data_IF_737548740862
#
_entry.id   IF_737548740862
#
_cell.length_a   1.000
_cell.length_b   1.000
_cell.length_c   1.000
_cell.angle_alpha   90.00
_cell.angle_beta   90.00
_cell.angle_gamma   90.00
#
_symmetry.space_group_name_H-M   'P 1'
#
loop_
_entity.id
_entity.type
_entity.pdbx_description
1 polymer ?
#
# COMPACT_ATOMS: atom_id res chain seq x y z
N UNK A 1 0.22 17.10 16.20
CA UNK A 1 0.60 16.00 17.14
C UNK A 1 1.76 15.34 16.30
N UNK A 2 3.03 15.54 16.90
CA UNK A 2 3.57 14.49 16.40
C UNK A 2 4.71 13.32 17.53
N UNK A 3 4.53 12.09 16.34
CA UNK A 3 4.70 10.70 17.12
C UNK A 3 6.31 10.54 17.31
N UNK A 4 6.76 10.97 19.05
CA UNK A 4 7.85 11.01 18.85
C UNK A 4 8.53 9.37 18.47
N UNK A 5 9.64 9.12 18.35
CA UNK A 5 10.74 8.36 17.70
C UNK A 5 10.45 7.10 18.67
N UNK A 6 10.74 7.39 20.00
CA UNK A 6 10.93 6.23 21.03
C UNK A 6 9.39 5.13 21.28
N UNK A 7 8.52 5.77 20.34
CA UNK A 7 6.80 5.31 20.79
C UNK A 7 6.99 4.36 19.48
N UNK A 8 7.81 4.33 18.35
CA UNK A 8 7.31 3.76 16.91
C UNK A 8 7.15 1.86 17.12
N UNK A 9 6.56 1.38 16.96
CA UNK A 9 6.33 -0.24 16.98
C UNK A 9 7.06 -0.88 16.09
N UNK A 10 7.18 -0.24 14.76
CA UNK A 10 7.56 -0.65 13.42
C UNK A 10 8.72 0.15 12.66
N UNK A 11 9.12 -0.69 12.50
CA UNK A 11 10.52 -0.34 11.35
C UNK A 11 10.43 -1.04 9.91
N UNK A 12 10.23 -0.38 8.68
CA UNK A 12 10.31 -0.85 7.59
C UNK A 12 11.43 -0.55 6.76
N UNK A 13 12.10 -1.56 6.50
CA UNK A 13 13.28 -1.43 5.31
C UNK A 13 12.32 -1.63 4.35
N UNK A 14 13.26 -0.87 3.00
CA UNK A 14 12.56 -0.70 1.58
C UNK A 14 13.46 -1.46 1.59
N UNK A 15 12.89 -2.72 0.41
CA UNK A 15 13.66 -3.41 -0.52
C UNK A 15 13.92 -2.57 -2.19
N UNK A 16 12.95 -2.10 -2.54
CA UNK A 16 12.75 -2.13 -3.74
C UNK A 16 11.89 -0.77 -3.50
N UNK A 17 12.40 0.08 -5.07
CA UNK A 17 11.91 1.60 -5.58
C UNK A 17 11.80 1.44 -6.43
N UNK A 18 9.90 1.56 -7.49
CA UNK A 18 9.69 1.57 -8.49
C UNK A 18 9.28 3.08 -9.13
N UNK A 19 9.57 3.03 -10.11
CA UNK A 19 8.65 4.70 -10.82
C UNK A 19 7.73 3.98 -12.05
N UNK A 20 6.37 3.89 -11.73
CA UNK A 20 5.57 3.47 -12.79
C UNK A 20 4.29 4.42 -13.12
N UNK A 21 3.74 3.82 -14.57
CA UNK A 21 2.31 4.59 -13.84
C UNK A 21 1.25 3.85 -12.94
N UNK A 22 0.21 4.28 -12.57
CA UNK A 22 -0.52 3.85 -11.48
C UNK A 22 -1.19 2.50 -11.86
N UNK A 23 -1.85 2.26 -13.58
CA UNK A 23 -2.37 1.67 -14.11
C UNK A 23 -1.50 0.39 -14.38
N UNK A 24 -0.34 0.43 -14.16
CA UNK A 24 0.67 -0.61 -14.74
C UNK A 24 0.47 -1.78 -13.22
N UNK A 25 -0.56 -1.17 -11.95
CA UNK A 25 -0.16 -2.18 -10.79
C UNK A 25 -0.89 -3.24 -11.49
N UNK A 26 0.18 -4.99 -10.90
CA UNK A 26 -0.50 -6.18 -10.99
C UNK A 26 -1.75 -6.51 -9.83
N UNK A 27 -2.12 -7.39 -10.02
CA UNK A 27 -2.92 -7.92 -9.03
C UNK A 27 -2.08 -8.24 -7.61
N UNK A 28 -1.10 -8.80 -7.70
CA UNK A 28 -0.65 -9.28 -6.35
C UNK A 28 -0.05 -7.72 -5.94
N UNK A 29 0.62 -6.48 -6.65
CA UNK A 29 0.44 -5.52 -6.06
C UNK A 29 -0.80 -4.84 -4.96
N UNK A 30 -1.65 -5.18 -6.00
CA UNK A 30 -3.23 -4.64 -5.00
C UNK A 30 -3.29 -5.48 -3.72
N UNK A 31 -3.19 -6.59 -3.76
CA UNK A 31 -3.25 -7.67 -2.72
C UNK A 31 -2.14 -7.34 -2.15
N UNK A 32 -0.52 -6.65 -1.90
CA UNK A 32 0.42 -6.29 -1.05
C UNK A 32 0.04 -5.21 -0.47
N UNK A 33 -0.90 -3.88 -1.22
CA UNK A 33 -1.70 -2.89 -0.78
C UNK A 33 -2.68 -3.15 0.29
N UNK A 34 -2.83 -4.44 0.49
CA UNK A 34 -3.94 -4.98 1.35
C UNK A 34 -5.36 -5.24 0.81
N UNK A 35 -5.24 -4.83 -0.86
CA UNK A 35 -6.54 -5.54 -0.90
C UNK A 35 -6.51 -6.98 -1.08
N UNK A 36 -7.99 -7.64 -0.20
CA UNK A 36 -8.90 -8.85 -0.42
C UNK A 36 -9.95 -9.08 -1.76
N UNK A 37 -9.62 -10.33 -2.40
CA UNK A 37 -10.91 -10.85 -2.99
C UNK A 37 -12.05 -10.42 -2.17
N UNK A 38 -12.60 -9.50 -2.34
CA UNK A 38 -14.40 -9.46 -1.54
C UNK A 38 -15.01 -10.06 -2.52
N UNK A 39 -15.35 -11.77 -1.94
CA UNK A 39 -16.47 -11.73 -2.30
C UNK A 39 -17.38 -11.13 -1.92
N UNK A 40 -18.50 -10.51 -2.71
CA UNK A 40 -19.60 -10.14 -2.81
C UNK A 40 -20.50 -11.65 -2.85
N UNK A 41 -20.57 -12.25 -1.29
CA UNK A 41 -21.86 -12.99 -1.05
C UNK A 41 -23.14 -12.58 -1.53
N UNK A 42 -23.71 -11.45 -2.32
CA UNK A 42 -24.73 -10.72 -1.77
C UNK A 42 -24.83 -10.50 -3.70
N UNK A 43 -25.75 -11.28 -3.91
CA UNK A 43 -26.04 -11.37 -5.62
C UNK A 43 -26.40 -9.56 -5.65
N UNK A 44 -26.80 -9.08 -4.77
CA UNK A 44 -27.64 -7.55 -5.27
C UNK A 44 -26.49 -6.55 -5.69
N UNK A 45 -25.05 -6.96 -4.98
CA UNK A 45 -23.49 -5.74 -4.92
C UNK A 45 -22.84 -6.34 -6.33
N UNK A 46 -23.20 -6.80 -7.34
CA UNK A 46 -22.48 -7.51 -8.41
C UNK A 46 -21.38 -8.70 -8.35
N UNK A 47 -20.78 -8.92 -9.39
CA UNK A 47 -19.72 -9.62 -9.39
C UNK A 47 -18.65 -9.37 -8.15
N UNK A 48 -17.97 -10.34 -7.71
CA UNK A 48 -16.83 -10.07 -7.49
C UNK A 48 -15.55 -9.47 -8.42
N UNK A 49 -15.36 -8.01 -7.49
CA UNK A 49 -14.71 -7.38 -7.68
C UNK A 49 -12.63 -7.85 -8.07
N UNK A 50 -11.77 -7.74 -8.75
CA UNK A 50 -10.64 -8.01 -8.61
C UNK A 50 -9.93 -7.21 -7.74
N UNK A 51 -8.81 -7.80 -7.35
CA UNK A 51 -7.69 -6.51 -6.40
C UNK A 51 -7.60 -5.10 -6.86
N UNK A 52 -7.29 -4.88 -8.02
CA UNK A 52 -6.92 -3.91 -8.91
C UNK A 52 -8.45 -3.14 -8.86
N UNK A 53 -9.67 -3.58 -9.28
CA UNK A 53 -10.89 -3.01 -9.49
C UNK A 53 -11.08 -1.92 -8.09
N UNK A 54 -10.43 -2.54 -6.62
CA UNK A 54 -10.68 -2.27 -5.91
C UNK A 54 -9.97 -1.92 -5.32
N UNK A 55 -8.80 -1.50 -5.66
CA UNK A 55 -7.40 -0.51 -5.53
C UNK A 55 -8.05 0.62 -6.24
N UNK A 56 -8.45 0.63 -7.64
CA UNK A 56 -8.75 2.00 -8.20
C UNK A 56 -9.81 2.64 -7.50
N UNK A 57 -10.87 2.39 -6.56
CA UNK A 57 -12.01 2.98 -5.89
C UNK A 57 -11.26 3.50 -5.01
N UNK A 58 -10.68 3.04 -3.64
CA UNK A 58 -9.78 2.98 -2.76
C UNK A 58 -8.76 4.43 -3.39
N UNK A 59 -8.04 4.32 -4.34
CA UNK A 59 -6.96 4.75 -4.93
C UNK A 59 -7.95 6.60 -4.78
N UNK A 60 -9.13 6.49 -5.79
CA UNK A 60 -9.78 7.73 -6.08
C UNK A 60 -10.58 8.65 -4.81
N UNK A 61 -10.53 7.50 -3.41
CA UNK A 61 -11.39 7.95 -2.43
C UNK A 61 -10.35 8.80 -1.54
N UNK A 62 -8.87 9.02 -1.86
CA UNK A 62 -7.87 9.11 -1.75
C UNK A 62 -7.04 10.45 -2.07
N UNK A 63 -7.39 10.15 -3.31
CA UNK A 63 -6.52 11.19 -4.35
C UNK A 63 -7.62 11.94 -5.31
N UNK A 64 -8.70 11.66 -5.67
CA UNK A 64 -9.18 12.25 -6.92
C UNK A 64 -9.52 13.71 -6.61
N UNK A 65 -9.31 14.36 -5.58
CA UNK A 65 -9.52 15.32 -5.17
C UNK A 65 -8.94 16.39 -5.18
N UNK A 66 -7.06 15.65 -5.45
CA UNK A 66 -6.27 16.57 -5.47
C UNK A 66 -5.76 16.42 -6.63
N UNK A 67 -6.25 16.10 -7.83
CA UNK A 67 -6.00 15.89 -9.04
C UNK A 67 -5.44 14.59 -9.74
N UNK A 68 -5.59 13.70 -8.73
CA UNK A 68 -4.67 12.57 -9.43
C UNK A 68 -5.62 11.61 -8.78
N UNK A 69 -6.87 11.58 -9.83
CA UNK A 69 -7.34 10.40 -9.94
C UNK A 69 -7.22 9.19 -10.70
N UNK A 70 -7.72 7.63 -10.48
CA UNK A 70 -7.34 6.84 -11.43
C UNK A 70 -7.50 6.82 -13.02
N UNK A 71 -8.15 7.70 -13.86
CA UNK A 71 -8.58 7.92 -14.81
C UNK A 71 -6.96 8.78 -15.34
N UNK A 72 -6.69 9.33 -14.36
CA UNK A 72 -5.76 10.32 -14.92
C UNK A 72 -4.31 9.90 -15.40
N UNK A 73 -4.31 8.51 -14.86
CA UNK A 73 -3.04 7.32 -14.97
C UNK A 73 -1.73 8.13 -14.41
N UNK A 74 -1.60 8.78 -13.03
CA UNK A 74 -0.39 9.44 -12.93
C UNK A 74 0.58 8.85 -12.95
N UNK A 75 1.85 9.27 -12.37
CA UNK A 75 3.48 8.85 -12.40
C UNK A 75 3.25 8.29 -10.99
N UNK A 76 3.21 7.50 -9.92
CA UNK A 76 3.46 6.78 -9.02
C UNK A 76 5.22 6.30 -8.24
N UNK A 77 5.45 6.21 -7.31
CA UNK A 77 6.52 5.75 -6.94
C UNK A 77 5.74 4.39 -5.55
N UNK A 78 6.28 3.15 -6.59
CA UNK A 78 5.88 2.02 -5.87
C UNK A 78 6.89 1.48 -5.14
N UNK A 79 7.33 1.07 -3.40
CA UNK A 79 7.88 0.86 -2.12
C UNK A 79 7.68 -0.71 -2.32
N UNK A 80 8.67 -1.40 -2.30
CA UNK A 80 8.94 -2.82 -1.66
C UNK A 80 9.17 -2.77 -0.24
N UNK A 81 8.93 -3.38 0.73
CA UNK A 81 9.23 -3.17 2.26
C UNK A 81 9.62 -4.48 2.96
N UNK A 82 10.29 -4.71 3.82
CA UNK A 82 10.26 -5.75 4.89
C UNK A 82 9.98 -5.21 6.10
N UNK A 83 8.90 -5.74 6.98
CA UNK A 83 8.37 -5.19 7.97
C UNK A 83 9.29 -5.74 9.29
N UNK A 84 10.25 -5.09 10.40
CA UNK A 84 10.24 -5.28 11.83
C UNK A 84 9.57 -5.05 12.30
N UNK A 85 8.87 -5.81 13.36
CA UNK A 85 8.03 -5.41 14.81
C UNK A 85 8.74 -4.74 15.69
N UNK A 86 9.60 -3.85 15.65
CA UNK A 86 10.45 -3.11 16.56
C UNK A 86 10.69 -2.09 16.32
N UNK A 87 10.98 -1.31 17.11
CA UNK A 87 11.42 0.08 17.11
C UNK A 87 13.25 -0.12 16.67
N UNK A 88 13.01 1.02 15.72
CA UNK A 88 14.58 0.78 14.58
C UNK A 88 15.96 1.07 15.07
N UNK A 89 15.77 1.69 17.08
CA UNK A 89 16.74 1.89 17.84
C UNK A 89 17.45 0.08 18.42
N UNK A 90 16.18 -0.30 18.36
CA UNK A 90 16.17 -1.85 18.92
C UNK A 90 16.73 -2.67 17.61
N UNK A 91 16.70 -2.23 16.39
CA UNK A 91 17.63 -3.27 15.00
C UNK A 91 18.69 -3.08 15.38
N UNK A 92 19.08 -1.34 15.44
CA UNK A 92 20.59 -1.07 15.24
C UNK A 92 21.58 -1.76 16.16
N UNK A 93 21.18 -1.98 17.70
CA UNK A 93 21.93 -3.18 18.69
C UNK A 93 22.12 -4.50 18.69
N UNK A 94 21.17 -4.85 17.47
CA UNK A 94 20.96 -6.91 17.57
C UNK A 94 22.23 -6.58 15.98
N UNK A 95 22.06 -5.94 15.00
CA UNK A 95 23.32 -6.36 14.15
C UNK A 95 24.51 -5.80 14.39
N UNK A 96 24.75 -5.04 15.81
CA UNK A 96 26.14 -4.66 16.37
C UNK A 96 26.52 -5.66 17.24
N UNK A 97 25.86 -6.73 17.31
CA UNK A 97 26.31 -7.61 18.50
C UNK A 97 26.69 -9.02 18.07
#
# INVERSE_FOLDING_TARGET
MFMPRWVSRLTLVVTEVRVEHLQDISEDDARAEGMAVTWSGNMAEGPSKFADENFAELWDSLNAKRGYGWDTNPWVVAITFTVHQSNIDAMTEREAA
#
